data_IF_806366088908
#
_entry.id   IF_806366088908
#
_cell.length_a   1.000
_cell.length_b   1.000
_cell.length_c   1.000
_cell.angle_alpha   90.00
_cell.angle_beta   90.00
_cell.angle_gamma   90.00
#
_symmetry.space_group_name_H-M   'P 1'
#
loop_
_entity.id
_entity.type
_entity.pdbx_description
1 polymer ?
#
# COMPACT_ATOMS: atom_id res chain seq x y z
N UNK A 1 13.87 -10.45 1.35
CA UNK A 1 13.27 -11.35 0.26
C UNK A 1 11.92 -12.47 0.42
N UNK A 2 11.18 -12.63 -0.65
CA UNK A 2 10.00 -12.80 -0.58
C UNK A 2 9.19 -12.84 0.32
N UNK A 3 8.90 -12.38 1.12
CA UNK A 3 7.57 -12.16 2.39
C UNK A 3 7.05 -10.58 2.02
N UNK A 4 8.19 -9.50 1.48
CA UNK A 4 7.72 -8.32 1.28
C UNK A 4 7.19 -8.31 -0.08
N UNK A 5 7.70 -8.62 -1.44
CA UNK A 5 7.04 -8.66 -2.55
C UNK A 5 5.81 -8.93 -2.33
N UNK A 6 5.18 -9.90 -1.46
CA UNK A 6 4.22 -11.08 -1.79
C UNK A 6 2.84 -9.78 -0.89
N UNK A 7 3.02 -9.07 -0.12
CA UNK A 7 2.52 -8.10 0.40
C UNK A 7 1.67 -7.04 -0.75
N UNK A 8 3.01 -5.82 -0.81
CA UNK A 8 2.66 -5.26 -2.14
C UNK A 8 1.36 -5.24 -3.31
N UNK A 9 1.88 -6.84 -3.77
CA UNK A 9 0.90 -7.02 -4.64
C UNK A 9 -0.32 -6.91 -4.66
N UNK A 10 -0.69 -7.12 -2.89
CA UNK A 10 -2.18 -7.42 -2.65
C UNK A 10 -3.03 -6.22 -2.57
N UNK A 11 -2.00 -5.24 -2.29
CA UNK A 11 -2.94 -3.96 -2.14
C UNK A 11 -2.96 -3.41 -3.68
N UNK A 12 -1.86 -3.64 -4.77
CA UNK A 12 -2.34 -3.23 -6.29
C UNK A 12 -3.92 -4.17 -6.52
N UNK A 13 -3.77 -5.57 -6.01
CA UNK A 13 -4.96 -6.18 -6.46
C UNK A 13 -6.14 -5.81 -5.70
N UNK A 14 -6.21 -5.14 -4.51
CA UNK A 14 -7.52 -4.53 -3.74
C UNK A 14 -7.71 -3.27 -5.16
N UNK A 15 -6.80 -2.42 -4.83
CA UNK A 15 -7.09 -1.19 -5.82
C UNK A 15 -7.93 -1.54 -7.25
N UNK A 16 -7.27 -2.36 -7.78
CA UNK A 16 -7.64 -2.91 -9.08
C UNK A 16 -9.52 -3.52 -8.92
N UNK A 17 -9.53 -4.37 -7.91
CA UNK A 17 -10.84 -5.25 -7.51
C UNK A 17 -11.64 -3.58 -6.95
N UNK A 18 -11.20 -2.69 -6.32
CA UNK A 18 -12.22 -1.69 -6.11
C UNK A 18 -11.97 -0.31 -7.40
N UNK A 19 -11.49 -0.65 -8.25
CA UNK A 19 -11.45 0.34 -9.55
C UNK A 19 -10.86 2.10 -8.80
N UNK A 20 -10.12 1.59 -7.82
CA UNK A 20 -9.21 2.91 -7.99
C UNK A 20 -8.06 3.05 -8.48
N UNK A 21 -8.02 3.98 -9.08
CA UNK A 21 -6.71 5.21 -9.80
C UNK A 21 -5.75 4.98 -8.80
N UNK A 22 -4.36 5.45 -8.91
CA UNK A 22 -3.61 5.47 -8.12
C UNK A 22 -3.41 7.02 -7.59
N UNK A 23 -4.06 8.20 -8.60
CA UNK A 23 -4.96 9.48 -7.84
C UNK A 23 -5.37 9.82 -6.80
N UNK A 24 -7.12 8.70 -7.00
CA UNK A 24 -7.90 8.45 -6.30
C UNK A 24 -7.44 7.96 -4.48
N UNK A 25 -6.53 6.97 -4.92
CA UNK A 25 -5.81 6.08 -3.57
C UNK A 25 -4.89 7.13 -2.62
N UNK A 26 -4.08 7.71 -3.50
CA UNK A 26 -3.54 8.86 -3.11
C UNK A 26 -4.09 9.76 -2.13
N UNK A 27 -5.52 10.47 -2.80
CA UNK A 27 -6.13 11.31 -2.41
C UNK A 27 -6.77 11.06 -1.21
N UNK A 28 -7.53 9.36 -1.01
CA UNK A 28 -7.72 9.02 -0.02
C UNK A 28 -6.84 8.80 1.36
N UNK A 29 -5.65 8.56 0.48
CA UNK A 29 -4.51 8.52 1.86
C UNK A 29 -4.05 9.76 2.11
N UNK A 30 -4.76 10.70 1.85
CA UNK A 30 -3.98 12.24 1.82
C UNK A 30 -2.24 12.15 2.13
N UNK A 31 -1.87 11.68 1.02
CA UNK A 31 -0.51 11.90 0.57
C UNK A 31 -0.64 12.09 -1.02
N UNK A 32 0.61 12.45 -1.06
CA UNK A 32 1.12 12.35 -3.00
C UNK A 32 1.11 11.16 -3.67
N UNK A 33 1.03 11.25 -5.09
CA UNK A 33 0.75 10.56 -5.98
C UNK A 33 2.27 9.22 -6.18
N UNK A 34 3.26 10.44 -5.78
CA UNK A 34 4.74 9.75 -5.92
C UNK A 34 5.02 9.14 -4.19
N UNK A 35 4.43 9.55 -3.47
CA UNK A 35 4.88 8.52 -2.14
C UNK A 35 3.66 7.40 -2.34
N UNK A 36 2.36 7.14 -3.09
CA UNK A 36 1.95 5.73 -3.33
C UNK A 36 2.85 5.14 -4.07
N UNK A 37 3.56 5.73 -5.16
CA UNK A 37 4.03 5.07 -6.22
C UNK A 37 5.45 4.24 -5.63
N UNK A 38 6.35 5.31 -4.81
CA UNK A 38 6.80 4.43 -3.94
C UNK A 38 6.22 3.28 -2.86
N UNK A 39 5.28 3.10 -2.48
CA UNK A 39 4.83 2.34 -1.56
C UNK A 39 4.82 0.87 -2.43
N UNK A 40 4.20 1.30 -3.66
CA UNK A 40 3.55 0.31 -5.10
C UNK A 40 5.15 -0.45 -5.42
N UNK A 41 5.84 0.53 -4.87
CA UNK A 41 7.34 -0.35 -5.51
C UNK A 41 7.87 -1.57 -4.80
N UNK A 42 8.62 -2.60 -4.99
CA UNK A 42 8.93 -3.45 -4.53
C UNK A 42 10.45 -3.38 -4.17
N UNK A 43 10.61 -2.53 -4.82
CA UNK A 43 12.61 -2.63 -4.72
C UNK A 43 12.97 -0.69 -3.77
N UNK A 44 11.94 -0.22 -3.63
CA UNK A 44 11.97 0.91 -2.65
C UNK A 44 11.95 0.65 -1.42
N UNK A 45 12.97 0.16 -0.85
CA UNK A 45 12.51 0.24 0.95
C UNK A 45 12.54 1.67 1.72
N UNK A 46 12.23 1.60 2.60
CA UNK A 46 11.91 2.81 3.93
C UNK A 46 10.16 3.31 3.76
N UNK A 47 9.27 2.92 3.29
CA UNK A 47 7.51 3.39 3.95
C UNK A 47 7.96 2.74 5.21
N UNK A 48 6.72 3.58 6.14
CA UNK A 48 6.69 3.65 7.27
C UNK A 48 5.45 2.54 7.39
N UNK A 49 5.46 2.49 8.80
CA UNK A 49 4.20 1.51 9.62
C UNK A 49 3.19 2.03 8.90
N UNK A 50 2.76 3.42 9.20
CA UNK A 50 1.71 4.07 9.39
C UNK A 50 1.15 4.54 7.78
N UNK A 51 2.18 4.26 6.53
CA UNK A 51 1.78 4.84 5.60
C UNK A 51 1.37 3.58 4.66
N UNK A 52 1.50 1.78 5.31
CA UNK A 52 0.63 0.70 5.01
C UNK A 52 -0.18 0.84 5.40
N UNK A 53 -0.70 1.13 7.06
CA UNK A 53 -2.24 1.31 7.90
C UNK A 53 -2.61 1.63 6.77
N UNK A 54 -2.38 3.32 6.66
CA UNK A 54 -3.57 4.35 5.87
C UNK A 54 -3.47 3.60 4.67
N UNK A 55 -2.60 2.88 4.19
CA UNK A 55 -2.94 2.28 2.63
C UNK A 55 -4.39 0.96 2.48
N UNK A 56 -3.94 0.00 3.70
CA UNK A 56 -4.48 -0.60 3.88
C UNK A 56 -6.37 -0.35 4.42
N UNK A 57 -6.22 0.82 4.86
CA UNK A 57 -7.46 1.12 5.85
C UNK A 57 -8.32 1.91 4.51
N UNK A 58 -7.53 2.46 3.06
CA UNK A 58 -8.49 2.87 2.04
C UNK A 58 -9.15 1.69 1.14
N UNK A 59 -8.41 0.19 1.20
CA UNK A 59 -8.78 -0.44 0.41
C UNK A 59 -9.81 -1.53 1.59
N UNK A 60 -10.51 -0.91 2.99
CA UNK A 60 -11.42 -1.87 3.74
C UNK A 60 -10.24 -2.99 3.92
N UNK A 61 -8.96 -2.99 4.19
CA UNK A 61 -8.01 -3.83 5.46
C UNK A 61 -7.82 -3.33 6.36
N UNK A 62 -7.16 -4.62 7.38
CA UNK A 62 -6.10 -4.05 8.41
C UNK A 62 -4.80 -4.44 7.84
N UNK A 63 -3.42 -4.07 8.70
CA UNK A 63 -2.40 -4.03 8.82
C UNK A 63 -1.90 -5.16 10.23
N UNK A 64 -1.93 -6.00 10.33
CA UNK A 64 -1.33 -7.14 10.79
C UNK A 64 0.37 -7.34 10.95
N UNK A 65 0.87 -7.02 12.25
CA UNK A 65 2.43 -7.27 12.15
C UNK A 65 2.79 -8.28 13.15
N UNK A 66 3.73 -9.25 12.50
CA UNK A 66 4.29 -10.39 13.30
C UNK A 66 5.76 -10.38 13.43
N UNK A 67 5.71 -10.72 14.77
CA UNK A 67 7.33 -10.84 14.83
C UNK A 67 8.18 -12.14 14.99
N UNK A 68 8.85 -13.09 13.85
CA UNK A 68 8.76 -14.15 14.17
C UNK A 68 10.32 -14.49 14.63
#
# INVERSE_FOLDING_TARGET
MALKRLRLRQLAEEMKRLSLTKTEMAARMQTSRAQLDRLLDPEKTGVSLDTIQRAASVVGRQLRIELL
#
